data_IF_369085500186
#
_entry.id   IF_369085500186
#
_cell.length_a   1.000
_cell.length_b   1.000
_cell.length_c   1.000
_cell.angle_alpha   90.00
_cell.angle_beta   90.00
_cell.angle_gamma   90.00
#
_symmetry.space_group_name_H-M   'P 1'
#
loop_
_entity.id
_entity.type
_entity.pdbx_description
1 polymer ?
#
# COMPACT_ATOMS: atom_id res chain seq x y z
N UNK A 1 -15.59 -12.02 5.11
CA UNK A 1 -15.18 -10.87 4.03
C UNK A 1 -16.69 -10.08 4.61
N UNK A 2 -16.43 -8.61 4.73
CA UNK A 2 -17.52 -7.99 5.17
C UNK A 2 -18.13 -7.57 3.66
N UNK A 3 -19.50 -7.39 3.27
CA UNK A 3 -19.98 -7.45 2.39
C UNK A 3 -19.97 -6.00 1.22
N UNK A 4 -19.81 -4.94 2.58
CA UNK A 4 -19.51 -3.18 2.62
C UNK A 4 -19.04 -3.03 1.94
N UNK A 5 -17.76 -3.96 1.61
CA UNK A 5 -16.71 -3.39 0.89
C UNK A 5 -16.39 -3.59 -0.15
N UNK A 6 -17.43 -3.92 -1.06
CA UNK A 6 -17.12 -4.16 -2.75
C UNK A 6 -18.43 -3.49 -3.17
N UNK A 7 -18.77 -3.51 -4.68
CA UNK A 7 -19.67 -3.29 -5.14
C UNK A 7 -20.59 -3.99 -4.74
N UNK A 8 -22.20 -3.71 -4.60
CA UNK A 8 -23.37 -4.29 -5.22
C UNK A 8 -23.40 -5.39 -6.14
N UNK A 9 -24.22 -6.23 -5.85
CA UNK A 9 -24.53 -7.39 -6.90
C UNK A 9 -25.29 -6.93 -7.95
N UNK A 10 -26.20 -5.74 -8.08
CA UNK A 10 -26.96 -4.96 -8.80
C UNK A 10 -25.77 -4.03 -9.94
N UNK A 11 -24.58 -3.63 -9.36
CA UNK A 11 -24.05 -2.68 -9.50
C UNK A 11 -22.59 -3.96 -10.91
N UNK A 12 -22.20 -4.88 -10.27
CA UNK A 12 -22.09 -5.75 -10.68
C UNK A 12 -22.07 -6.02 -11.97
N UNK A 13 -23.40 -6.92 -11.53
CA UNK A 13 -24.11 -7.08 -13.15
C UNK A 13 -24.43 -6.34 -14.11
N UNK A 14 -24.41 -5.02 -13.90
CA UNK A 14 -24.33 -3.79 -15.17
C UNK A 14 -23.02 -3.81 -15.49
N UNK A 15 -21.97 -4.42 -14.83
CA UNK A 15 -20.31 -4.36 -15.49
C UNK A 15 -20.33 -5.82 -16.49
N UNK A 16 -21.03 -6.60 -16.34
CA UNK A 16 -21.02 -8.21 -17.04
C UNK A 16 -20.75 -7.93 -18.52
N UNK A 17 -21.94 -7.36 -19.19
CA UNK A 17 -22.06 -7.30 -20.36
C UNK A 17 -20.69 -7.00 -20.97
N UNK A 18 -20.05 -7.60 -22.00
CA UNK A 18 -18.91 -7.49 -22.30
C UNK A 18 -19.08 -6.38 -24.05
N UNK A 19 -20.47 -6.05 -24.09
CA UNK A 19 -20.76 -5.11 -25.72
C UNK A 19 -20.98 -3.86 -25.10
N UNK A 20 -21.09 -3.40 -23.99
CA UNK A 20 -21.67 -1.71 -23.40
C UNK A 20 -20.38 -1.65 -23.49
N UNK A 21 -20.14 -0.20 -23.85
CA UNK A 21 -19.21 0.87 -23.94
C UNK A 21 -19.14 1.16 -22.16
N UNK A 22 -17.59 1.29 -22.24
CA UNK A 22 -17.15 1.42 -20.53
C UNK A 22 -17.50 2.71 -20.09
N UNK A 23 -17.87 3.94 -21.15
CA UNK A 23 -18.03 4.98 -20.45
C UNK A 23 -19.29 5.24 -19.77
N UNK A 24 -20.45 4.23 -20.70
CA UNK A 24 -21.63 4.31 -20.28
C UNK A 24 -21.80 3.32 -19.04
N UNK A 25 -21.51 2.36 -18.98
CA UNK A 25 -21.63 1.45 -17.91
C UNK A 25 -20.76 2.08 -16.63
N UNK A 26 -20.10 2.89 -16.46
CA UNK A 26 -19.50 3.56 -15.57
C UNK A 26 -19.73 4.77 -14.73
N UNK A 27 -20.32 5.33 -15.67
CA UNK A 27 -21.35 6.21 -15.53
C UNK A 27 -22.65 6.48 -14.73
N UNK A 28 -23.18 4.85 -14.59
CA UNK A 28 -24.27 4.86 -13.46
C UNK A 28 -23.78 4.57 -12.32
N UNK A 29 -22.21 4.04 -11.95
CA UNK A 29 -21.88 3.27 -10.55
C UNK A 29 -21.96 4.29 -9.44
N UNK A 30 -22.37 4.11 -8.63
CA UNK A 30 -22.60 4.87 -6.98
C UNK A 30 -20.95 4.87 -6.27
N UNK A 31 -21.24 5.73 -5.17
CA UNK A 31 -19.97 6.22 -4.69
C UNK A 31 -19.09 7.39 -5.44
N UNK A 32 -18.81 8.46 -4.29
CA UNK A 32 -18.02 9.43 -4.96
C UNK A 32 -17.11 9.44 -4.41
N UNK A 33 -15.71 10.10 -4.34
CA UNK A 33 -14.56 10.08 -3.50
C UNK A 33 -13.51 8.79 -3.01
N UNK A 34 -12.90 8.43 -2.11
CA UNK A 34 -11.88 7.55 -1.72
C UNK A 34 -12.67 6.22 -1.42
N UNK A 35 -13.64 6.03 -0.51
CA UNK A 35 -14.48 5.66 -0.61
C UNK A 35 -15.25 4.86 -1.35
N UNK A 36 -15.79 5.37 -2.81
CA UNK A 36 -15.86 4.72 -4.36
C UNK A 36 -15.01 4.03 -4.40
N UNK A 37 -14.01 4.36 -4.68
CA UNK A 37 -12.50 3.89 -5.41
C UNK A 37 -11.84 2.41 -4.66
N UNK A 38 -12.11 3.12 -3.02
CA UNK A 38 -11.45 1.58 -2.42
C UNK A 38 -12.75 0.32 -3.01
N UNK A 39 -14.23 0.59 -2.84
CA UNK A 39 -15.21 -0.72 -3.44
C UNK A 39 -15.03 -1.02 -4.59
N UNK A 40 -14.51 -0.26 -5.56
CA UNK A 40 -14.10 -0.78 -6.91
C UNK A 40 -13.01 -1.35 -7.02
N UNK A 41 -12.02 -0.84 -6.29
CA UNK A 41 -10.83 -1.71 -5.79
C UNK A 41 -10.83 -2.96 -5.57
N UNK A 42 -11.69 -3.41 -4.39
CA UNK A 42 -11.20 -4.49 -3.47
C UNK A 42 -12.67 -5.37 -4.72
N UNK A 43 -13.54 -4.80 -5.36
CA UNK A 43 -14.46 -5.60 -6.07
C UNK A 43 -13.32 -6.30 -7.64
N UNK A 44 -12.36 -5.63 -7.72
CA UNK A 44 -10.91 -6.18 -8.63
C UNK A 44 -10.74 -7.24 -8.43
N UNK A 45 -9.71 -6.97 -6.98
CA UNK A 45 -9.25 -8.00 -6.52
C UNK A 45 -10.09 -9.07 -6.00
N UNK A 46 -11.25 -9.02 -5.83
CA UNK A 46 -12.48 -10.54 -5.44
C UNK A 46 -12.60 -11.06 -7.11
N UNK A 47 -13.11 -10.47 -7.90
CA UNK A 47 -13.40 -10.64 -9.17
C UNK A 47 -11.92 -11.82 -10.06
N UNK A 48 -10.73 -10.88 -9.52
CA UNK A 48 -10.21 -11.59 -10.08
C UNK A 48 -8.96 -13.11 -9.76
N UNK A 49 -9.44 -13.37 -8.45
CA UNK A 49 -9.43 -14.53 -7.83
C UNK A 49 -10.41 -15.51 -8.55
N UNK A 50 -11.81 -15.33 -8.49
CA UNK A 50 -12.28 -15.89 -9.39
C UNK A 50 -11.89 -16.21 -10.55
N UNK A 51 -11.88 -14.91 -11.42
CA UNK A 51 -11.41 -15.27 -12.65
C UNK A 51 -10.49 -15.80 -13.23
N UNK A 52 -9.79 -15.80 -12.47
CA UNK A 52 -8.16 -16.98 -12.41
C UNK A 52 -8.20 -18.54 -12.32
N UNK A 53 -9.65 -18.74 -11.26
CA UNK A 53 -9.76 -20.23 -11.52
C UNK A 53 -11.17 -20.74 -12.61
N UNK A 54 -11.58 -19.87 -12.66
CA UNK A 54 -12.77 -19.99 -13.71
C UNK A 54 -12.95 -18.68 -14.92
N UNK A 55 -12.02 -18.66 -15.54
CA UNK A 55 -12.17 -17.30 -16.59
C UNK A 55 -13.49 -17.40 -17.62
N UNK A 56 -14.01 -16.26 -17.69
CA UNK A 56 -15.45 -15.76 -18.04
C UNK A 56 -15.42 -14.76 -19.07
N UNK A 57 -16.33 -14.23 -20.17
CA UNK A 57 -16.75 -12.77 -20.27
C UNK A 57 -17.20 -11.98 -19.35
N UNK A 58 -18.12 -12.24 -18.44
CA UNK A 58 -18.37 -12.13 -17.16
C UNK A 58 -17.86 -11.00 -16.29
N UNK A 59 -16.78 -12.38 -16.12
CA UNK A 59 -15.15 -11.34 -15.15
C UNK A 59 -14.30 -10.92 -15.73
N UNK A 60 -13.73 -10.90 -17.19
CA UNK A 60 -13.50 -10.14 -17.77
C UNK A 60 -13.84 -8.84 -18.10
N UNK A 61 -15.24 -8.51 -18.22
CA UNK A 61 -16.15 -7.72 -18.10
C UNK A 61 -15.77 -6.52 -17.52
N UNK A 62 -16.24 -7.13 -15.75
CA UNK A 62 -16.08 -6.30 -14.83
C UNK A 62 -14.68 -6.00 -14.36
N UNK A 63 -13.99 -6.75 -14.69
CA UNK A 63 -12.25 -5.98 -14.45
C UNK A 63 -11.71 -5.03 -15.16
N UNK A 64 -12.10 -5.00 -16.55
CA UNK A 64 -11.89 -4.25 -17.66
C UNK A 64 -12.28 -2.71 -17.20
N UNK A 65 -13.87 -2.78 -16.75
CA UNK A 65 -14.54 -1.79 -16.83
C UNK A 65 -14.10 -1.15 -15.09
N UNK A 66 -14.07 -1.93 -14.22
CA UNK A 66 -13.85 -1.47 -12.98
C UNK A 66 -11.88 -0.70 -12.98
N UNK A 67 -10.93 -1.38 -13.84
CA UNK A 67 -9.76 -0.73 -14.14
C UNK A 67 -10.24 0.97 -14.42
N UNK A 68 -10.85 0.64 -15.80
CA UNK A 68 -11.21 2.19 -16.14
C UNK A 68 -12.53 2.85 -15.10
N UNK A 69 -13.11 2.45 -14.08
CA UNK A 69 -13.61 3.45 -13.28
C UNK A 69 -12.71 3.92 -12.43
N UNK A 70 -11.52 3.11 -12.02
CA UNK A 70 -10.92 3.69 -10.58
C UNK A 70 -9.65 4.41 -11.34
N UNK A 71 -9.71 4.54 -12.64
CA UNK A 71 -8.82 5.63 -13.16
C UNK A 71 -9.40 6.85 -13.23
N UNK A 72 -10.91 6.44 -13.79
CA UNK A 72 -11.75 7.89 -14.04
C UNK A 72 -12.09 8.32 -12.90
N UNK A 73 -11.94 7.71 -11.57
CA UNK A 73 -12.52 8.70 -10.33
C UNK A 73 -11.46 9.65 -9.58
N UNK A 74 -10.20 8.93 -10.35
CA UNK A 74 -8.58 9.34 -9.30
C UNK A 74 -7.92 10.42 -10.68
N UNK A 75 -8.42 10.56 -11.65
CA UNK A 75 -8.16 11.35 -13.09
C UNK A 75 -7.47 12.45 -12.77
N UNK A 76 -8.14 13.46 -12.20
CA UNK A 76 -7.86 14.72 -11.72
C UNK A 76 -7.19 15.23 -10.70
N UNK A 77 -6.79 13.64 -9.47
CA UNK A 77 -5.46 13.58 -9.52
C UNK A 77 -4.25 12.96 -10.02
N UNK A 78 -3.16 14.40 -9.98
CA UNK A 78 -2.02 13.98 -10.17
C UNK A 78 -1.45 12.49 -9.67
N UNK A 79 -1.08 11.97 -10.91
CA UNK A 79 -0.47 10.70 -10.65
C UNK A 79 0.59 10.50 -9.92
N UNK A 80 1.88 11.19 -9.23
CA UNK A 80 2.62 10.42 -7.78
C UNK A 80 1.79 10.71 -6.84
N UNK A 81 0.81 11.64 -6.87
CA UNK A 81 -0.38 12.06 -5.35
C UNK A 81 -1.56 10.71 -5.66
N UNK A 82 -1.23 9.72 -6.58
CA UNK A 82 -2.81 8.70 -6.84
C UNK A 82 -2.84 7.86 -5.84
N UNK A 83 -3.50 7.64 -4.89
CA UNK A 83 -3.46 6.31 -3.80
C UNK A 83 -3.81 5.20 -4.73
N UNK A 84 -4.37 5.15 -5.69
CA UNK A 84 -4.19 3.80 -6.05
C UNK A 84 -2.69 3.41 -7.00
N UNK A 85 -1.97 4.35 -7.42
CA UNK A 85 -0.63 3.85 -8.37
C UNK A 85 0.22 2.61 -7.93
N UNK A 86 0.38 2.37 -6.81
CA UNK A 86 0.97 1.30 -6.14
C UNK A 86 0.29 -0.20 -6.85
N UNK A 87 -1.24 -0.02 -7.22
CA UNK A 87 -2.35 -1.23 -7.11
C UNK A 87 -2.18 -1.45 -8.68
N UNK A 88 -1.84 -0.36 -9.45
CA UNK A 88 -1.87 -0.37 -11.04
C UNK A 88 -0.18 -1.13 -11.39
N UNK A 89 0.51 -0.43 -10.58
CA UNK A 89 2.23 -0.99 -10.67
C UNK A 89 2.45 -2.31 -10.66
N UNK A 90 1.80 -2.87 -9.26
CA UNK A 90 2.07 -4.08 -9.26
C UNK A 90 0.65 -5.47 -10.01
N UNK A 91 0.04 -4.25 -10.87
CA UNK A 91 -0.92 -5.44 -11.38
C UNK A 91 0.01 -5.72 -12.80
N UNK A 92 0.91 -4.53 -13.27
CA UNK A 92 1.36 -4.39 -14.42
C UNK A 92 3.11 -5.91 -13.89
N UNK A 93 3.33 -5.55 -13.22
CA UNK A 93 4.32 -6.26 -13.07
C UNK A 93 4.30 -7.93 -12.40
N UNK A 94 2.89 -8.06 -11.89
CA UNK A 94 2.19 -9.08 -11.52
C UNK A 94 1.85 -10.03 -12.77
N UNK A 95 0.99 -9.18 -13.26
CA UNK A 95 0.28 -10.00 -14.16
C UNK A 95 0.73 -9.98 -15.83
N UNK A 96 2.10 -9.11 -15.86
CA UNK A 96 3.08 -9.12 -17.15
C UNK A 96 4.03 -10.28 -17.01
N UNK A 97 4.26 -10.73 -15.77
CA UNK A 97 5.02 -11.83 -15.81
C UNK A 97 4.50 -12.91 -16.38
N UNK A 98 5.52 -13.78 -17.20
CA UNK A 98 5.20 -15.06 -18.35
C UNK A 98 3.92 -14.37 -19.08
N UNK A 99 3.85 -13.22 -19.91
CA UNK A 99 3.06 -12.98 -21.35
C UNK A 99 4.01 -12.93 -22.23
N UNK A 100 4.25 -13.98 -22.44
CA UNK A 100 4.89 -14.08 -23.79
C UNK A 100 4.69 -13.64 -25.10
N UNK A 101 5.74 -12.52 -25.86
CA UNK A 101 5.47 -11.83 -26.78
C UNK A 101 4.85 -12.72 -27.72
N UNK A 102 3.46 -12.36 -28.04
CA UNK A 102 2.41 -13.03 -28.76
C UNK A 102 3.23 -12.82 -30.21
N UNK A 103 3.69 -13.65 -30.64
CA UNK A 103 3.94 -13.73 -32.18
C UNK A 103 2.80 -13.31 -33.11
N UNK A 104 2.59 -12.50 -33.60
CA UNK A 104 1.49 -12.24 -34.74
C UNK A 104 0.48 -13.27 -35.03
N UNK A 105 -0.15 -13.95 -34.52
CA UNK A 105 -0.81 -15.10 -34.90
C UNK A 105 -1.38 -15.09 -36.14
N UNK A 106 -0.79 -15.39 -37.18
CA UNK A 106 -0.47 -15.50 -38.93
C UNK A 106 -1.65 -15.93 -38.74
N UNK A 107 -3.13 -15.45 -39.29
CA UNK A 107 -4.48 -15.78 -39.29
C UNK A 107 -4.90 -16.96 -38.76
N UNK A 108 -4.42 -16.93 -37.78
CA UNK A 108 -5.26 -18.13 -37.11
C UNK A 108 -6.93 -18.65 -37.83
N UNK A 109 -7.16 -19.39 -38.23
CA UNK A 109 -8.98 -19.90 -38.68
C UNK A 109 -9.08 -19.63 -37.92
N UNK A 110 -10.62 -18.71 -37.43
CA UNK A 110 -11.54 -18.70 -36.78
C UNK A 110 -11.56 -19.88 -35.76
N UNK A 111 -11.39 -19.56 -34.47
CA UNK A 111 -11.82 -20.43 -33.70
C UNK A 111 -13.29 -20.52 -33.66
N UNK A 112 -13.63 -21.77 -34.10
CA UNK A 112 -15.10 -22.54 -34.03
C UNK A 112 -15.43 -22.42 -32.78
N UNK A 113 -15.08 -22.32 -31.40
CA UNK A 113 -15.50 -22.41 -30.75
C UNK A 113 -15.38 -21.28 -29.60
N UNK A 114 -16.47 -20.31 -30.56
CA UNK A 114 -17.00 -19.04 -29.74
C UNK A 114 -16.97 -19.12 -27.95
N UNK A 115 -16.65 -18.05 -27.30
CA UNK A 115 -17.17 -18.11 -25.81
C UNK A 115 -16.39 -18.23 -24.41
N UNK A 116 -15.11 -18.89 -24.98
CA UNK A 116 -13.93 -19.01 -23.85
C UNK A 116 -13.10 -18.42 -23.93
N UNK A 117 -12.67 -17.54 -23.80
CA UNK A 117 -11.27 -16.59 -22.95
C UNK A 117 -10.85 -17.14 -21.92
N UNK A 118 -9.14 -16.86 -22.03
CA UNK A 118 -8.63 -17.28 -20.95
C UNK A 118 -7.57 -16.77 -20.07
N UNK A 119 -7.48 -16.78 -19.65
CA UNK A 119 -6.91 -16.25 -18.01
C UNK A 119 -5.68 -15.41 -18.05
N UNK A 120 -4.80 -16.03 -19.53
CA UNK A 120 -3.57 -15.29 -19.98
C UNK A 120 -4.16 -14.24 -20.94
N UNK A 121 -5.33 -14.16 -21.74
CA UNK A 121 -5.86 -13.29 -22.39
C UNK A 121 -6.72 -11.98 -21.50
N UNK A 122 -7.01 -12.58 -20.23
CA UNK A 122 -7.86 -11.89 -19.30
C UNK A 122 -6.39 -10.75 -18.93
N UNK A 123 -5.58 -11.13 -17.96
CA UNK A 123 -4.47 -10.81 -18.14
C UNK A 123 -3.52 -10.01 -18.92
N UNK A 124 -3.57 -10.21 -20.07
CA UNK A 124 -3.03 -9.62 -21.37
C UNK A 124 -3.67 -8.15 -21.32
N UNK A 125 -5.07 -8.18 -21.72
CA UNK A 125 -5.71 -6.94 -21.96
C UNK A 125 -5.59 -6.19 -20.56
N UNK A 126 -5.98 -6.62 -19.48
CA UNK A 126 -5.68 -5.78 -18.61
C UNK A 126 -4.81 -5.08 -18.57
N UNK A 127 -3.10 -6.28 -17.97
CA UNK A 127 -2.14 -5.00 -18.69
C UNK A 127 -2.08 -3.84 -19.47
N UNK A 128 -2.31 -4.04 -20.82
CA UNK A 128 -1.97 -3.23 -21.94
C UNK A 128 -3.17 -1.74 -21.46
N UNK A 129 -4.34 -2.02 -21.19
CA UNK A 129 -5.58 -1.25 -20.47
C UNK A 129 -4.53 -0.17 -19.77
N UNK A 130 -3.85 -0.99 -18.44
CA UNK A 130 -3.67 0.09 -17.97
C UNK A 130 -2.02 0.59 -18.02
N UNK A 131 -1.50 0.19 -18.88
CA UNK A 131 -0.01 1.15 -19.10
C UNK A 131 -0.78 2.29 -20.09
N UNK A 132 -2.05 1.77 -20.95
CA UNK A 132 -2.54 2.82 -22.20
C UNK A 132 -3.10 4.12 -21.55
N UNK A 133 -3.68 3.72 -20.29
CA UNK A 133 -4.38 4.52 -18.99
C UNK A 133 -3.13 5.80 -18.65
N UNK A 134 -2.13 5.10 -18.22
CA UNK A 134 -0.87 5.33 -17.03
C UNK A 134 -0.40 6.39 -17.97
N UNK A 135 -0.01 6.15 -19.24
CA UNK A 135 0.75 6.60 -20.16
C UNK A 135 0.33 7.76 -21.05
N UNK A 136 -1.47 7.87 -21.68
CA UNK A 136 -1.86 8.85 -22.11
C UNK A 136 -2.14 9.78 -21.12
N UNK A 137 -2.60 9.63 -19.95
CA UNK A 137 -3.03 10.66 -19.10
C UNK A 137 -4.20 11.16 -19.34
N UNK A 138 -5.50 9.94 -20.88
CA UNK A 138 -6.73 10.65 -20.71
C UNK A 138 -7.69 9.03 -21.06
N UNK A 139 -8.77 9.42 -20.68
CA UNK A 139 -9.28 7.96 -20.19
C UNK A 139 -10.29 7.59 -21.68
N UNK A 140 -10.75 9.23 -22.05
CA UNK A 140 -11.70 9.24 -22.87
C UNK A 140 -11.57 8.44 -24.32
N UNK A 141 -9.79 7.96 -24.80
CA UNK A 141 -10.24 7.08 -25.74
C UNK A 141 -10.54 5.55 -25.50
N UNK A 142 -11.33 4.85 -24.30
CA UNK A 142 -11.78 3.74 -23.65
C UNK A 142 -12.46 4.21 -23.40
N UNK A 143 -13.67 5.04 -23.35
CA UNK A 143 -15.21 5.34 -22.67
C UNK A 143 -15.88 4.75 -24.34
N UNK A 144 -15.18 5.03 -25.30
CA UNK A 144 -15.95 4.99 -26.75
C UNK A 144 -15.43 2.93 -26.61
N UNK A 145 -14.87 2.67 -25.91
CA UNK A 145 -14.42 0.74 -26.08
C UNK A 145 -15.23 -0.13 -25.34
N UNK A 146 -15.84 -1.26 -25.71
CA UNK A 146 -16.05 -2.14 -25.21
C UNK A 146 -15.56 -3.01 -24.54
N UNK A 147 -15.19 -4.08 -23.54
CA UNK A 147 -14.40 -5.23 -22.96
C UNK A 147 -14.09 -5.73 -24.31
N UNK A 148 -15.08 -6.25 -25.37
CA UNK A 148 -15.06 -7.43 -26.67
C UNK A 148 -14.07 -6.32 -27.57
N UNK A 149 -14.03 -5.04 -27.77
CA UNK A 149 -13.35 -3.88 -28.51
C UNK A 149 -11.34 -4.13 -28.03
N UNK A 150 -11.43 -3.67 -26.87
CA UNK A 150 -10.43 -4.36 -25.97
C UNK A 150 -9.98 -5.57 -26.40
N UNK A 151 -10.41 -6.95 -25.85
CA UNK A 151 -9.91 -7.85 -26.16
C UNK A 151 -9.98 -8.04 -27.86
N UNK A 152 -10.18 -7.37 -28.52
CA UNK A 152 -9.94 -7.58 -30.42
C UNK A 152 -8.56 -6.49 -30.56
N UNK A 153 -8.42 -5.98 -29.68
CA UNK A 153 -7.23 -5.12 -29.78
C UNK A 153 -5.59 -5.34 -29.30
N UNK A 154 -6.60 -5.81 -28.02
CA UNK A 154 -4.76 -6.10 -27.61
C UNK A 154 -4.72 -8.09 -27.65
N UNK A 155 -5.49 -8.55 -28.03
CA UNK A 155 -5.13 -10.48 -28.16
C UNK A 155 -5.37 -10.57 -29.46
N UNK A 156 -6.58 -10.34 -30.25
CA UNK A 156 -6.55 -10.47 -31.45
C UNK A 156 -5.56 -9.73 -32.22
N UNK A 157 -5.50 -8.32 -32.75
CA UNK A 157 -4.49 -7.65 -33.44
C UNK A 157 -3.28 -7.59 -32.35
N UNK A 158 -3.29 -7.82 -31.62
CA UNK A 158 -1.75 -8.11 -30.64
C UNK A 158 -1.05 -6.78 -30.79
N UNK A 159 -1.99 -5.63 -30.43
CA UNK A 159 -1.26 -4.26 -30.02
C UNK A 159 -0.82 -4.17 -28.65
N UNK A 160 0.26 -3.62 -28.67
CA UNK A 160 1.15 -3.13 -27.33
C UNK A 160 1.46 -2.21 -27.17
N UNK A 161 1.53 -1.62 -25.85
CA UNK A 161 1.63 -0.23 -25.46
C UNK A 161 3.29 -0.21 -25.02
N UNK A 162 4.56 0.44 -25.49
CA UNK A 162 5.62 0.86 -24.92
C UNK A 162 5.23 1.52 -23.33
N UNK A 163 5.63 1.40 -22.55
CA UNK A 163 5.63 1.20 -20.97
C UNK A 163 6.79 1.07 -20.58
N UNK A 164 7.60 2.26 -19.97
CA UNK A 164 8.80 2.30 -19.14
C UNK A 164 7.89 2.25 -17.08
N UNK A 165 7.73 0.74 -16.64
CA UNK A 165 7.99 0.94 -15.40
C UNK A 165 8.49 1.65 -14.40
N UNK A 166 9.58 1.62 -14.49
CA UNK A 166 10.72 2.32 -13.69
C UNK A 166 10.50 3.58 -13.37
N UNK A 167 9.34 4.27 -14.13
CA UNK A 167 9.21 5.74 -14.35
C UNK A 167 8.38 5.90 -12.95
N UNK A 168 7.29 5.09 -12.51
CA UNK A 168 6.28 4.46 -11.79
C UNK A 168 6.90 3.95 -10.83
N UNK A 169 7.38 3.27 -10.57
CA UNK A 169 8.16 2.41 -9.53
C UNK A 169 9.01 4.07 -9.03
N UNK A 170 9.76 4.63 -9.65
CA UNK A 170 10.50 6.26 -8.97
C UNK A 170 9.47 6.64 -8.33
N UNK A 171 8.24 7.15 -8.80
CA UNK A 171 7.46 7.76 -7.81
C UNK A 171 6.67 7.36 -6.66
N UNK A 172 6.60 5.87 -6.39
CA UNK A 172 6.24 5.26 -5.35
C UNK A 172 7.37 5.12 -4.71
N UNK A 173 8.73 5.27 -4.91
CA UNK A 173 9.83 5.49 -3.80
C UNK A 173 10.10 6.29 -3.05
N UNK A 174 9.95 7.58 -4.16
CA UNK A 174 10.38 9.34 -3.84
C UNK A 174 8.80 9.21 -2.52
N UNK A 175 7.49 8.91 -2.89
CA UNK A 175 6.80 9.03 -1.83
C UNK A 175 6.44 7.93 -0.41
N UNK A 176 7.54 6.90 -0.48
CA UNK A 176 8.46 6.45 0.81
C UNK A 176 7.27 5.05 0.97
N UNK A 177 6.19 4.99 -0.51
CA UNK A 177 5.38 3.83 -0.87
C UNK A 177 6.31 2.23 -0.61
N UNK A 178 7.58 2.73 -1.67
CA UNK A 178 8.12 1.30 -2.04
C UNK A 178 9.33 1.57 -1.38
N UNK A 179 10.37 1.04 -1.12
CA UNK A 179 11.60 0.95 -0.55
C UNK A 179 12.43 0.93 -1.77
N UNK A 180 13.13 2.23 -1.22
CA UNK A 180 14.94 2.71 -1.80
C UNK A 180 15.17 0.86 -2.06
N UNK A 181 15.32 -0.09 -3.19
CA UNK A 181 15.42 -1.51 -3.64
C UNK A 181 17.19 -1.23 -2.78
N UNK A 182 18.36 -2.09 -2.92
CA UNK A 182 19.73 -1.74 -2.19
C UNK A 182 20.23 -1.50 -3.24
N UNK A 183 20.37 -0.54 -3.08
CA UNK A 183 21.31 0.74 -4.12
C UNK A 183 22.84 -0.23 -4.25
N UNK A 184 22.67 -0.78 -5.93
CA UNK A 184 24.11 -1.09 -6.04
C UNK A 184 24.92 -0.06 -6.02
N UNK A 185 25.78 0.02 -4.77
CA UNK A 185 27.16 0.82 -4.73
C UNK A 185 28.35 0.63 -5.41
N UNK A 186 27.85 0.75 -6.59
CA UNK A 186 28.90 0.89 -8.03
C UNK A 186 29.17 2.58 -8.23
N UNK A 187 29.85 2.67 -7.15
CA UNK A 187 30.94 4.30 -7.57
C UNK A 187 32.22 3.84 -6.90
N UNK A 188 33.50 4.14 -7.03
CA UNK A 188 34.71 3.49 -6.28
C UNK A 188 35.50 5.12 -5.62
N UNK A 189 34.84 4.70 -4.56
CA UNK A 189 35.70 5.18 -3.42
C UNK A 189 37.10 4.89 -2.71
N UNK A 190 38.36 4.88 -3.69
CA UNK A 190 39.91 4.45 -3.16
C UNK A 190 40.00 4.49 -1.59
N UNK A 191 40.70 2.78 -1.76
CA UNK A 191 41.66 2.79 -0.26
C UNK A 191 41.87 3.79 0.49
N UNK A 192 41.27 3.05 1.86
CA UNK A 192 42.63 3.05 2.94
C UNK A 192 41.91 1.67 3.97
N UNK A 193 43.18 1.12 3.99
CA UNK A 193 44.10 0.54 5.21
C UNK A 193 42.98 -0.39 6.55
N UNK A 194 43.97 -1.57 5.85
CA UNK A 194 43.94 -2.87 6.79
C UNK A 194 43.91 -2.58 8.55
N UNK A 195 43.08 -3.14 9.18
CA UNK A 195 44.06 -4.19 10.46
C UNK A 195 42.49 -4.84 11.13
N UNK A 196 42.95 -6.35 11.22
CA UNK A 196 42.74 -7.48 11.92
C UNK A 196 41.67 -6.65 12.89
N UNK A 197 40.68 -7.85 13.68
CA UNK A 197 40.53 -8.63 15.28
C UNK A 197 39.64 -10.11 14.88
N UNK A 198 39.58 -10.93 14.72
CA UNK A 198 39.05 -12.33 15.22
C UNK A 198 38.80 -12.00 16.28
N UNK A 199 37.15 -12.23 16.62
CA UNK A 199 36.92 -12.64 17.96
C UNK A 199 36.05 -13.46 17.72
N UNK A 200 36.06 -15.03 17.58
CA UNK A 200 35.16 -15.93 18.18
C UNK A 200 34.27 -15.65 19.31
N UNK A 201 33.12 -15.55 19.23
CA UNK A 201 31.99 -15.21 20.38
C UNK A 201 30.49 -15.50 20.28
N UNK A 202 30.43 -16.00 20.60
CA UNK A 202 28.89 -16.86 20.66
C UNK A 202 27.96 -15.89 21.23
N UNK A 203 27.44 -15.17 19.96
CA UNK A 203 25.57 -14.13 20.23
C UNK A 203 25.01 -15.12 20.35
N UNK A 204 24.79 -14.96 22.25
CA UNK A 204 23.58 -15.67 22.86
C UNK A 204 22.81 -14.33 22.64
N UNK A 205 21.44 -14.83 22.29
CA UNK A 205 20.48 -13.37 22.31
C UNK A 205 19.72 -13.18 23.13
N UNK A 206 20.80 -11.69 23.93
CA UNK A 206 20.10 -11.40 25.04
C UNK A 206 19.58 -9.92 24.82
N UNK A 207 18.15 -9.85 25.52
CA UNK A 207 16.85 -8.95 25.27
C UNK A 207 18.13 -7.34 25.25
N UNK A 208 17.81 -6.63 25.07
CA UNK A 208 18.58 -5.08 25.37
C UNK A 208 18.29 -5.14 27.05
N UNK A 209 19.21 -5.03 27.62
CA UNK A 209 19.25 -4.82 29.25
C UNK A 209 18.62 -3.82 29.80
N UNK A 210 17.64 -3.13 30.74
CA UNK A 210 17.13 -2.07 30.85
C UNK A 210 17.70 -1.00 31.18
N UNK A 211 19.33 -1.03 31.20
CA UNK A 211 20.47 -0.63 31.28
C UNK A 211 20.20 -0.09 30.15
N UNK A 212 20.37 -0.43 28.77
CA UNK A 212 20.54 0.06 27.68
C UNK A 212 19.39 0.76 26.78
N UNK A 213 18.47 0.59 27.10
CA UNK A 213 17.24 1.69 27.18
C UNK A 213 17.75 3.09 28.06
N UNK A 214 17.89 2.54 29.25
CA UNK A 214 18.11 4.32 29.78
C UNK A 214 19.14 4.82 29.51
N UNK A 215 20.30 4.52 28.92
CA UNK A 215 21.64 4.97 28.60
C UNK A 215 21.14 5.44 26.53
N UNK A 216 20.26 4.61 25.68
CA UNK A 216 19.98 5.41 24.69
C UNK A 216 18.61 6.57 25.05
N UNK A 217 17.87 6.36 26.10
CA UNK A 217 17.18 7.89 26.60
C UNK A 217 17.90 9.23 26.68
N UNK A 218 18.80 8.80 27.59
CA UNK A 218 19.64 9.67 27.79
C UNK A 218 20.36 10.38 26.55
N UNK A 219 20.88 9.21 25.90
CA UNK A 219 21.52 9.83 24.35
C UNK A 219 20.74 10.55 23.78
N UNK A 220 19.15 10.19 23.38
CA UNK A 220 18.84 10.82 22.55
C UNK A 220 18.25 12.28 23.40
N UNK A 221 17.85 12.44 24.32
CA UNK A 221 18.04 13.38 24.68
C UNK A 221 18.87 14.19 24.82
N UNK A 222 19.85 14.32 24.86
CA UNK A 222 21.09 14.76 24.65
C UNK A 222 21.44 15.39 22.95
N UNK A 223 21.39 14.38 22.10
CA UNK A 223 21.10 14.54 20.67
C UNK A 223 19.77 15.69 20.28
N UNK A 224 18.72 15.35 21.23
CA UNK A 224 17.61 16.71 20.73
C UNK A 224 17.86 18.03 20.81
N UNK A 225 18.85 18.19 21.73
CA UNK A 225 19.42 19.39 22.32
C UNK A 225 20.52 19.97 21.54
N UNK A 226 21.38 18.94 21.02
CA UNK A 226 22.78 19.20 20.08
C UNK A 226 22.49 19.35 18.81
N UNK A 227 21.75 18.10 18.17
CA UNK A 227 21.67 17.76 16.71
C UNK A 227 20.28 17.08 16.76
N UNK A 228 19.09 17.95 16.76
CA UNK A 228 17.36 17.82 16.62
C UNK A 228 17.33 16.78 15.46
N UNK A 229 17.84 17.26 14.17
CA UNK A 229 17.63 16.47 12.84
C UNK A 229 17.76 15.17 12.89
N UNK A 230 19.14 14.64 13.75
CA UNK A 230 19.13 13.63 13.81
C UNK A 230 18.16 12.82 14.78
N UNK A 231 18.33 13.48 15.87
CA UNK A 231 17.40 12.75 16.97
C UNK A 231 15.62 13.03 16.72
N UNK A 232 15.67 13.46 15.63
CA UNK A 232 14.32 13.39 15.32
C UNK A 232 14.40 12.05 14.24
N UNK A 233 15.49 12.28 13.31
CA UNK A 233 14.88 11.01 12.07
C UNK A 233 15.17 9.12 13.26
N UNK A 234 16.06 9.47 14.24
CA UNK A 234 15.91 8.37 15.10
C UNK A 234 14.44 8.21 15.77
N UNK A 235 14.22 8.94 16.08
CA UNK A 235 12.37 9.15 16.48
C UNK A 235 11.31 8.00 16.00
N UNK A 236 11.46 8.09 14.56
CA UNK A 236 10.47 8.09 13.86
C UNK A 236 10.59 6.93 13.25
N UNK A 237 11.98 6.39 13.74
CA UNK A 237 12.63 4.50 13.18
C UNK A 237 12.20 3.80 14.38
N UNK A 238 11.72 4.36 15.49
CA UNK A 238 11.93 3.47 16.66
C UNK A 238 10.88 2.19 16.30
N UNK A 239 10.92 0.90 16.93
CA UNK A 239 10.31 -0.38 16.89
C UNK A 239 9.08 -0.48 17.65
N UNK A 240 7.96 -1.05 17.32
CA UNK A 240 7.19 -1.48 17.69
C UNK A 240 7.09 -1.53 18.99
N UNK A 241 7.28 -1.10 20.39
CA UNK A 241 7.83 -1.99 21.66
C UNK A 241 7.18 -0.83 22.65
N UNK A 242 7.11 -1.18 23.81
CA UNK A 242 6.10 -0.73 24.91
C UNK A 242 6.93 0.46 25.23
N UNK A 243 8.07 0.54 25.90
CA UNK A 243 9.53 0.61 26.67
C UNK A 243 9.78 2.51 25.54
N UNK A 244 9.45 2.58 24.12
CA UNK A 244 9.91 3.72 23.15
C UNK A 244 8.49 4.23 22.79
N UNK A 245 7.28 3.49 22.80
CA UNK A 245 5.90 4.14 22.77
C UNK A 245 5.83 4.73 24.27
N UNK A 246 5.82 4.30 25.30
CA UNK A 246 6.37 5.50 26.61
C UNK A 246 7.06 6.43 26.27
N UNK A 247 7.97 6.61 26.06
CA UNK A 247 9.27 7.60 26.08
C UNK A 247 8.77 8.64 25.08
N UNK A 248 7.85 8.13 23.84
CA UNK A 248 7.41 9.31 23.32
C UNK A 248 6.13 10.07 23.61
N UNK A 249 5.38 9.10 24.59
CA UNK A 249 4.19 9.44 25.21
C UNK A 249 4.90 10.50 26.31
N UNK A 250 5.74 10.48 26.37
CA UNK A 250 6.28 11.01 27.74
C UNK A 250 6.77 12.38 27.17
N UNK A 251 7.92 12.53 26.02
CA UNK A 251 8.28 13.25 25.30
C UNK A 251 7.06 14.18 24.72
N UNK A 252 5.85 14.06 24.43
CA UNK A 252 5.07 14.62 24.27
C UNK A 252 3.67 15.47 25.53
N UNK A 253 3.92 14.77 26.19
CA UNK A 253 3.70 14.86 27.67
C UNK A 253 4.60 15.98 28.52
N UNK A 254 5.38 16.23 28.76
CA UNK A 254 6.54 17.15 29.09
C UNK A 254 6.95 18.20 28.32
N UNK A 255 6.28 18.31 26.74
CA UNK A 255 6.41 19.37 25.73
C UNK A 255 8.06 19.42 25.56
N UNK A 256 8.62 17.97 25.85
CA UNK A 256 9.73 18.50 25.49
C UNK A 256 10.64 19.01 24.24
N UNK A 257 9.77 18.49 22.75
CA UNK A 257 10.12 18.53 21.53
C UNK A 257 9.41 20.19 21.61
N UNK A 258 7.87 20.41 21.65
CA UNK A 258 7.89 21.89 21.71
C UNK A 258 8.71 23.00 22.11
N UNK A 259 9.47 22.53 23.90
CA UNK A 259 9.94 23.33 24.45
C UNK A 259 11.70 23.68 23.44
N UNK A 260 12.02 22.81 22.82
CA UNK A 260 13.23 22.51 21.90
C UNK A 260 12.92 23.10 20.28
N UNK A 261 11.66 23.87 20.03
CA UNK A 261 11.08 24.13 18.93
C UNK A 261 10.72 23.40 18.01
N UNK A 262 10.28 22.37 17.90
CA UNK A 262 10.08 20.81 17.09
C UNK A 262 8.49 20.63 17.34
N UNK A 263 8.43 20.86 15.75
CA UNK A 263 6.92 20.15 15.74
C UNK A 263 6.63 19.09 16.44
N UNK A 264 5.74 18.25 17.04
CA UNK A 264 5.57 16.78 17.55
C UNK A 264 4.62 16.15 16.08
N UNK A 265 3.95 17.20 15.72
CA UNK A 265 2.98 16.48 14.90
C UNK A 265 3.43 15.46 13.52
N UNK A 266 4.70 16.03 12.53
CA UNK A 266 5.21 15.49 11.47
C UNK A 266 6.00 14.30 12.08
N UNK A 267 6.44 14.50 13.39
CA UNK A 267 7.66 13.27 13.85
C UNK A 267 6.27 11.85 14.52
N UNK A 268 5.26 12.00 14.42
CA UNK A 268 4.13 10.96 15.35
C UNK A 268 3.45 10.81 13.97
N UNK A 269 3.48 11.17 13.23
CA UNK A 269 2.58 10.74 11.71
C UNK A 269 3.89 9.87 10.94
N UNK A 270 5.28 10.27 10.76
CA UNK A 270 6.11 9.74 10.37
C UNK A 270 6.29 8.60 11.37
N UNK A 271 6.30 8.17 12.57
CA UNK A 271 6.48 6.70 13.61
C UNK A 271 5.70 6.17 13.30
N UNK A 272 4.29 6.94 13.53
CA UNK A 272 3.02 5.52 12.74
C UNK A 272 3.02 4.69 11.63
N UNK A 273 3.37 5.44 10.61
CA UNK A 273 3.93 5.52 8.75
C UNK A 273 4.91 3.87 9.04
N UNK A 274 5.94 4.49 9.54
CA UNK A 274 6.71 3.39 9.89
C UNK A 274 6.81 2.67 10.38
N UNK A 275 5.84 2.77 11.82
CA UNK A 275 5.34 1.43 12.49
C UNK A 275 4.16 0.50 12.01
N UNK A 276 3.61 0.92 11.19
CA UNK A 276 2.43 0.09 9.94
C UNK A 276 3.66 -0.98 9.07
N UNK A 277 4.32 0.12 8.18
CA UNK A 277 5.37 -0.69 7.17
C UNK A 277 5.93 -2.11 8.13
N UNK A 278 6.03 -1.71 9.57
CA UNK A 278 6.86 -2.91 9.93
C UNK A 278 6.11 -3.93 10.40
N UNK A 279 5.10 -3.43 10.98
CA UNK A 279 3.77 -4.43 11.18
C UNK A 279 3.27 -5.55 9.65
N UNK A 280 3.46 -4.78 8.46
CA UNK A 280 2.76 -4.85 7.33
C UNK A 280 4.26 -6.04 7.23
N UNK A 281 5.38 -5.95 7.07
CA UNK A 281 6.75 -6.82 6.49
C UNK A 281 6.28 -7.98 7.68
N UNK A 282 5.86 -8.10 9.01
CA UNK A 282 5.24 -9.08 10.23
C UNK A 282 4.36 -9.91 9.45
N UNK A 283 3.05 -9.51 9.00
CA UNK A 283 2.59 -10.52 8.15
C UNK A 283 2.82 -11.16 6.90
N UNK A 284 3.78 -10.84 6.32
CA UNK A 284 4.46 -11.53 4.91
C UNK A 284 4.82 -12.37 5.47
N UNK A 285 4.79 -13.76 4.39
CA UNK A 285 5.75 -14.61 4.87
C UNK A 285 7.30 -14.97 4.53
N UNK A 286 7.81 -15.84 5.12
CA UNK A 286 9.53 -15.49 4.40
C UNK A 286 9.96 -15.31 3.56
N UNK A 287 10.41 -14.83 2.91
CA UNK A 287 10.87 -14.60 1.32
C UNK A 287 11.49 -15.46 1.61
N UNK A 288 11.58 -16.62 0.03
CA UNK A 288 12.33 -18.10 0.62
C UNK A 288 13.77 -17.58 -0.20
N UNK A 289 14.43 -16.27 -0.37
CA UNK A 289 15.54 -15.92 -0.84
C UNK A 289 16.71 -15.44 0.24
N UNK A 290 16.31 -15.65 1.35
CA UNK A 290 17.03 -15.26 1.94
C UNK A 290 18.20 -16.79 2.50
N UNK A 291 18.73 -16.99 2.28
CA UNK A 291 20.04 -18.26 2.75
C UNK A 291 20.94 -17.60 3.57
N UNK A 292 21.03 -16.29 3.86
CA UNK A 292 22.37 -15.72 4.79
C UNK A 292 21.92 -15.78 6.08
N UNK A 293 22.01 -16.67 6.93
CA UNK A 293 21.58 -16.56 8.24
C UNK A 293 22.13 -15.29 9.35
N UNK A 294 21.73 -14.22 9.69
CA UNK A 294 21.96 -13.14 10.06
C UNK A 294 20.55 -12.30 10.54
N UNK A 295 18.87 -12.54 10.52
CA UNK A 295 18.29 -11.91 10.50
C UNK A 295 17.84 -12.00 11.79
N UNK A 296 18.01 -10.87 12.52
CA UNK A 296 16.81 -11.05 13.89
C UNK A 296 15.91 -11.25 13.63
N UNK A 297 15.66 -12.75 14.70
CA UNK A 297 14.15 -13.03 14.88
C UNK A 297 13.25 -12.23 14.89
N UNK A 298 12.67 -11.44 14.11
CA UNK A 298 11.36 -10.49 14.12
C UNK A 298 10.03 -11.78 14.17
N UNK A 299 9.19 -11.84 15.65
CA UNK A 299 8.39 -12.79 15.53
C UNK A 299 7.59 -12.20 14.19
N UNK A 300 7.48 -13.48 13.25
CA UNK A 300 6.55 -13.04 12.15
C UNK A 300 5.07 -13.80 12.35
N UNK A 301 4.55 -13.56 11.34
CA UNK A 301 3.14 -14.08 11.30
C UNK A 301 2.00 -13.10 11.79
N UNK A 302 0.61 -13.83 11.00
CA UNK A 302 -0.62 -12.98 11.61
C UNK A 302 -0.95 -12.62 12.74
N UNK A 303 -0.15 -13.06 14.21
CA UNK A 303 -0.57 -12.98 15.52
C UNK A 303 0.27 -11.83 15.84
N UNK A 304 1.47 -11.67 15.08
CA UNK A 304 2.62 -10.62 15.66
C UNK A 304 2.42 -9.66 15.12
N UNK A 305 1.90 -8.96 14.01
CA UNK A 305 1.39 -8.28 13.22
C UNK A 305 0.46 -8.02 13.95
N UNK A 306 -0.63 -8.82 14.34
CA UNK A 306 -1.75 -8.45 15.26
C UNK A 306 -1.34 -7.65 16.09
N UNK A 307 -0.55 -8.15 17.00
CA UNK A 307 0.32 -7.44 18.34
C UNK A 307 0.96 -5.93 18.34
N UNK A 308 1.58 -6.25 17.14
CA UNK A 308 2.22 -4.73 16.89
C UNK A 308 0.69 -3.74 16.52
N UNK A 309 0.14 -4.04 16.21
CA UNK A 309 -1.21 -3.07 15.32
C UNK A 309 -1.64 -2.81 16.64
N UNK A 310 -2.25 -3.75 17.69
CA UNK A 310 -2.80 -3.54 18.86
C UNK A 310 -2.34 -2.44 19.82
N UNK A 311 -0.93 -2.27 20.21
CA UNK A 311 0.10 -1.53 20.66
C UNK A 311 0.14 -0.03 19.86
N UNK A 312 0.34 -0.20 18.53
CA UNK A 312 -0.02 0.92 17.98
C UNK A 312 -1.32 1.99 18.14
N UNK A 313 -2.10 0.88 18.19
CA UNK A 313 -4.08 1.36 18.72
C UNK A 313 -3.51 2.33 20.14
N UNK A 314 -3.17 1.34 20.93
CA UNK A 314 -3.45 1.88 22.63
C UNK A 314 -2.22 2.96 22.45
N UNK A 315 -0.99 3.02 21.88
CA UNK A 315 -0.53 4.28 21.38
C UNK A 315 -1.17 5.55 21.09
N UNK A 316 -1.97 5.33 19.80
CA UNK A 316 -2.88 6.74 19.41
C UNK A 316 -3.97 6.82 20.18
N UNK A 317 -4.62 6.03 20.83
CA UNK A 317 -5.64 6.26 21.88
C UNK A 317 -5.15 6.88 22.80
N UNK A 318 -4.04 6.65 23.42
CA UNK A 318 -3.96 7.40 24.46
C UNK A 318 -2.75 8.75 24.00
N UNK A 319 -2.63 9.04 23.10
CA UNK A 319 -2.24 10.38 22.38
C UNK A 319 -3.83 11.15 21.97
N UNK A 320 -4.58 10.64 21.25
CA UNK A 320 -6.52 11.15 21.19
C UNK A 320 -6.79 11.81 22.46
N UNK A 321 -7.01 10.57 23.42
CA UNK A 321 -7.94 10.89 25.29
C UNK A 321 -6.60 11.82 26.04
N UNK A 322 -5.79 11.66 25.92
CA UNK A 322 -4.91 13.02 26.45
C UNK A 322 -4.60 14.25 26.15
N UNK A 323 -4.99 14.65 24.64
CA UNK A 323 -4.98 15.48 23.66
C UNK A 323 -3.39 15.81 23.50
N UNK A 324 -2.32 14.71 23.62
CA UNK A 324 -1.42 15.27 22.96
C UNK A 324 -0.73 15.96 21.34
N UNK A 325 -2.19 14.72 20.62
CA UNK A 325 -1.51 15.39 19.47
C UNK A 325 -3.42 15.52 18.52
N UNK A 326 -3.60 16.85 17.76
CA UNK A 326 -5.25 16.62 17.70
C UNK A 326 -5.29 15.67 16.67
N UNK A 327 -6.41 15.02 16.68
CA UNK A 327 -6.79 13.86 15.71
C UNK A 327 -6.78 13.99 14.04
N UNK A 328 -6.89 15.25 13.80
CA UNK A 328 -6.39 15.82 12.22
C UNK A 328 -5.06 15.62 12.05
N UNK A 329 -4.19 15.87 13.18
CA UNK A 329 -2.73 15.87 12.30
C UNK A 329 -2.44 14.36 11.83
N UNK A 330 -3.05 13.16 12.66
CA UNK A 330 -2.61 12.06 12.39
C UNK A 330 -4.19 11.53 11.45
N UNK A 331 -5.01 12.29 11.42
CA UNK A 331 -6.15 11.76 10.71
C UNK A 331 -6.15 10.67 9.26
N UNK A 332 -5.13 11.12 8.40
CA UNK A 332 -4.94 9.60 7.64
C UNK A 332 -4.02 8.60 8.00
N UNK A 333 -3.62 8.23 8.99
CA UNK A 333 -2.20 7.64 9.91
C UNK A 333 -4.19 6.49 10.36
N UNK A 334 -4.76 7.24 11.09
CA UNK A 334 -6.24 6.53 11.32
C UNK A 334 -6.82 5.49 10.52
N UNK A 335 -7.16 6.66 9.62
CA UNK A 335 -8.00 6.00 8.44
C UNK A 335 -7.26 4.61 7.66
N UNK A 336 -5.90 4.98 7.45
CA UNK A 336 -5.18 3.50 6.97
C UNK A 336 -5.25 1.85 7.99
N UNK A 337 -5.18 3.17 9.32
CA UNK A 337 -4.90 1.35 9.73
C UNK A 337 -6.58 1.18 9.90
N UNK A 338 -7.66 1.94 10.38
CA UNK A 338 -9.40 0.89 9.87
C UNK A 338 -9.80 0.31 8.83
N UNK A 339 -8.57 0.93 7.50
CA UNK A 339 -9.15 0.06 6.81
C UNK A 339 -8.14 -0.68 6.22
N UNK A 340 -6.72 -0.69 6.57
CA UNK A 340 -6.04 -2.24 6.15
C UNK A 340 -6.16 -3.34 6.66
N UNK A 341 -6.38 -3.16 8.39
CA UNK A 341 -6.53 -3.64 9.47
C UNK A 341 -7.70 -3.93 9.51
N UNK A 342 -8.81 -3.56 9.01
CA UNK A 342 -9.95 -4.07 9.81
C UNK A 342 -10.49 -5.37 9.80
N UNK A 343 -9.90 -6.14 10.21
CA UNK A 343 -9.78 -7.78 9.88
C UNK A 343 -9.85 -8.21 11.98
N UNK A 344 -9.46 -7.02 11.92
CA UNK A 344 -8.33 -7.11 13.60
C UNK A 344 -9.46 -6.27 14.39
N UNK A 345 -10.00 -7.11 15.41
CA UNK A 345 -11.57 -6.82 16.30
C UNK A 345 -11.18 -5.23 17.05
N UNK A 346 -9.80 -5.07 17.55
CA UNK A 346 -9.40 -3.79 18.21
C UNK A 346 -9.73 -2.77 16.99
N UNK A 347 -9.36 -2.99 15.93
CA UNK A 347 -9.57 -1.94 14.81
C UNK A 347 -11.11 -1.35 14.71
N UNK A 348 -11.72 -2.53 14.57
CA UNK A 348 -13.10 -2.01 14.85
C UNK A 348 -13.57 -1.40 15.38
N UNK A 349 -13.01 -1.52 17.22
CA UNK A 349 -13.69 -0.74 18.59
C UNK A 349 -12.83 0.73 18.45
N UNK A 350 -11.75 0.62 17.81
CA UNK A 350 -11.11 2.05 18.01
C UNK A 350 -11.75 2.90 16.71
N UNK A 351 -11.93 2.28 15.41
CA UNK A 351 -12.44 3.56 15.17
C UNK A 351 -14.30 3.65 15.18
N UNK A 352 -14.77 3.25 15.77
CA UNK A 352 -16.09 3.37 16.84
C UNK A 352 -16.04 4.60 17.63
N UNK A 353 -14.35 4.35 18.73
CA UNK A 353 -14.21 5.42 19.49
C UNK A 353 -14.05 6.48 18.83
N UNK A 354 -12.95 6.77 17.21
CA UNK A 354 -12.36 7.64 16.68
C UNK A 354 -13.97 8.36 16.21
N UNK A 355 -15.16 7.74 15.87
CA UNK A 355 -16.54 8.20 15.39
C UNK A 355 -17.15 8.90 16.58
N UNK A 356 -17.48 8.15 17.45
CA UNK A 356 -18.02 8.82 19.06
C UNK A 356 -17.46 9.80 19.01
N UNK A 357 -16.38 9.90 19.58
CA UNK A 357 -15.12 10.77 19.50
C UNK A 357 -15.70 12.49 18.65
N UNK A 358 -15.82 12.34 17.63
CA UNK A 358 -15.83 13.39 16.21
C UNK A 358 -17.38 13.96 17.04
N UNK A 359 -18.14 13.30 17.31
CA UNK A 359 -19.65 13.69 17.34
C UNK A 359 -20.13 14.67 18.46
N UNK A 360 -19.59 13.92 20.07
CA UNK A 360 -19.57 14.85 21.15
C UNK A 360 -19.11 16.20 20.75
N UNK A 361 -17.95 16.12 20.48
CA UNK A 361 -17.07 17.70 20.36
C UNK A 361 -17.78 18.92 19.31
N UNK A 362 -19.10 17.98 18.22
CA UNK A 362 -19.80 18.99 17.18
C UNK A 362 -21.06 19.44 17.94
N UNK A 363 -21.62 19.17 19.34
CA UNK A 363 -23.31 19.22 19.68
C UNK A 363 -22.87 20.24 20.94
N UNK A 364 -21.67 21.51 21.36
CA UNK A 364 -21.41 22.25 21.85
C UNK A 364 -21.42 23.51 21.89
N UNK A 365 -21.69 23.79 20.71
CA UNK A 365 -21.33 25.28 19.83
C UNK A 365 -22.66 26.04 19.68
#
# INVERSE_FOLDING_TARGET
MDISARLEEGEIQRLEDPGKLCGDVVRGLGGSGFEGSLRVKNTVDGIEEIARDAPSWSAFSVLVNCEYRLYEMNRDTPLRNNPFLSHWVEAILRLGQNLAPSKPQGKRRAKKNGDKITDAEIRRVRVELIKSLLQSGDSLPFASMSPKMLYEKFVELGQTTEFDVAVYIRMLQEEGIYDDGPRELDGPSGAHVEASTQQDGEEATSKPRLNDFQQWKKGILSRLETEPEVATQELRHLPVELSYLDFLTTLLQEGTLLALSIDPAPIMSDYIQHALRLAEKMGQPPESSSLNGNSEDIDRGREAQARAVRLLLLFIRNLIRKALLPPEAIYFEIQEICVRYVWIREVREFRAFVEEGAVSEGAGH
#
